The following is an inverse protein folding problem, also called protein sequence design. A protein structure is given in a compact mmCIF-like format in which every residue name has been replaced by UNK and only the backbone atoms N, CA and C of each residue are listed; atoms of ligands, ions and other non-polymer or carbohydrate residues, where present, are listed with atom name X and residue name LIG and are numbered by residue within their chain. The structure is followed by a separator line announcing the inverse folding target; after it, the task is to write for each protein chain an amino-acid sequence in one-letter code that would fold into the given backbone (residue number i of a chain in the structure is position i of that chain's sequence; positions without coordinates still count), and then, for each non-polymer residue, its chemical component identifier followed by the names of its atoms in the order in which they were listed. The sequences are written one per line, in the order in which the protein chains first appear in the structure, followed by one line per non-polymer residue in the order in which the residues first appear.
data_IF_874230196107
#
_entry.id   IF_874230196107
#
_cell.length_a   1.000
_cell.length_b   1.000
_cell.length_c   1.000
_cell.angle_alpha   90.00
_cell.angle_beta   90.00
_cell.angle_gamma   90.00
#
_symmetry.space_group_name_H-M   'P 1'
#
loop_
_entity.id
_entity.type
_entity.pdbx_description
1 polymer ?
#
# COMPACT_ATOMS: atom_id res chain seq x y z
N UNK A 1 0.94 -37.39 5.88
CA UNK A 1 1.35 -36.38 5.12
C UNK A 1 1.03 -34.96 5.25
N UNK A 2 1.99 -33.90 5.38
CA UNK A 2 1.49 -32.78 5.96
C UNK A 2 0.74 -31.86 5.04
N UNK A 3 -0.18 -31.33 5.45
CA UNK A 3 -0.71 -30.47 4.33
C UNK A 3 0.03 -29.06 4.79
N UNK A 4 0.52 -28.78 3.58
CA UNK A 4 0.91 -28.00 3.26
C UNK A 4 -0.29 -26.72 3.26
N UNK A 5 -0.87 -26.22 4.16
CA UNK A 5 -1.92 -25.25 4.10
C UNK A 5 -1.01 -24.14 3.11
N UNK A 6 -1.69 -23.64 2.07
CA UNK A 6 -1.20 -22.83 0.80
C UNK A 6 -2.12 -22.09 1.86
N UNK A 7 -1.36 -20.63 2.04
CA UNK A 7 -1.73 -19.90 3.00
C UNK A 7 -2.24 -18.94 1.18
N UNK A 8 -3.58 -18.70 1.66
CA UNK A 8 -4.81 -18.13 0.69
C UNK A 8 -4.65 -16.71 0.74
N UNK A 9 -3.72 -15.90 -0.05
CA UNK A 9 -4.27 -14.19 -0.05
C UNK A 9 -5.36 -14.26 0.50
N UNK A 10 -5.40 -12.94 1.17
CA UNK A 10 -6.86 -12.63 2.04
C UNK A 10 -7.46 -11.46 1.05
N UNK A 11 -8.93 -11.86 0.98
CA UNK A 11 -9.74 -11.53 0.55
C UNK A 11 -10.12 -9.92 0.43
N UNK A 12 -10.35 -9.42 -0.84
CA UNK A 12 -9.83 -7.63 -0.74
C UNK A 12 -10.73 -7.19 0.20
N UNK A 13 -11.46 -7.90 0.60
CA UNK A 13 -12.53 -6.97 1.95
C UNK A 13 -11.90 -6.74 3.06
N UNK A 14 -11.00 -7.62 3.51
CA UNK A 14 -10.05 -7.63 4.80
C UNK A 14 -8.50 -6.52 4.34
N UNK A 15 -8.42 -6.39 2.97
CA UNK A 15 -7.35 -5.35 2.78
C UNK A 15 -7.39 -4.27 3.22
N UNK A 16 -6.24 -2.82 3.74
CA UNK A 16 -6.42 -1.66 4.17
C UNK A 16 -7.26 -0.88 2.97
N UNK A 17 -7.86 0.20 3.37
CA UNK A 17 -8.05 0.80 2.03
C UNK A 17 -7.60 2.26 2.82
N UNK A 18 -7.26 3.14 1.50
CA UNK A 18 -6.66 4.41 1.84
C UNK A 18 -7.37 5.34 0.84
N UNK A 19 -7.73 6.32 2.14
CA UNK A 19 -8.44 7.37 1.43
C UNK A 19 -7.79 8.69 1.43
N UNK A 20 -6.49 8.74 2.10
CA UNK A 20 -5.79 9.92 2.01
C UNK A 20 -6.36 11.53 2.55
N UNK A 21 -7.36 11.23 3.98
CA UNK A 21 -7.98 11.71 4.50
C UNK A 21 -7.11 12.24 5.96
N UNK A 22 -6.66 11.10 6.43
CA UNK A 22 -6.42 10.91 7.74
C UNK A 22 -4.78 11.00 7.78
N UNK A 23 -4.32 12.16 9.22
CA UNK A 23 -3.10 11.79 9.28
C UNK A 23 -2.23 11.54 9.14
N UNK A 24 -2.73 9.61 10.17
CA UNK A 24 -1.81 8.42 9.88
C UNK A 24 -1.95 7.44 8.72
N UNK A 25 -3.26 7.93 8.05
CA UNK A 25 -3.88 6.85 6.81
C UNK A 25 -3.02 5.85 6.08
N UNK A 26 -2.02 7.01 5.38
CA UNK A 26 -1.12 6.14 4.83
C UNK A 26 0.16 5.38 5.44
N UNK A 27 0.28 5.46 6.75
CA UNK A 27 1.59 4.69 7.54
C UNK A 27 0.52 3.10 7.79
N UNK A 28 -1.00 3.48 8.35
CA UNK A 28 -1.73 2.41 8.23
C UNK A 28 -1.82 0.89 6.91
N UNK A 29 -2.16 2.57 6.09
CA UNK A 29 -2.19 1.54 4.67
C UNK A 29 -0.83 0.73 4.35
N UNK A 30 -0.35 1.48 4.68
CA UNK A 30 1.81 0.77 4.04
C UNK A 30 1.97 -0.32 4.93
N UNK A 31 1.69 -0.35 6.01
CA UNK A 31 1.89 -1.16 7.09
C UNK A 31 1.30 -2.32 6.92
N UNK A 32 -0.20 -1.92 6.67
CA UNK A 32 -1.21 -3.05 6.22
C UNK A 32 -1.01 -4.18 5.09
N UNK A 33 -0.30 -3.32 4.46
CA UNK A 33 0.08 -3.85 3.04
C UNK A 33 1.35 -4.74 3.08
N UNK A 34 2.48 -4.08 3.65
CA UNK A 34 3.90 -4.52 4.12
C UNK A 34 3.42 -6.29 4.83
N UNK A 35 2.50 -6.11 5.68
CA UNK A 35 2.24 -7.37 6.67
C UNK A 35 1.20 -8.43 5.78
N UNK A 36 0.43 -8.30 4.90
CA UNK A 36 0.04 -8.91 3.98
C UNK A 36 1.00 -9.81 2.81
N UNK A 37 1.70 -8.78 2.49
CA UNK A 37 3.05 -9.29 1.41
C UNK A 37 3.57 -9.90 2.32
N UNK A 38 4.04 -10.01 3.42
CA UNK A 38 5.61 -10.69 4.43
C UNK A 38 4.57 -12.02 4.32
N UNK A 39 3.29 -11.95 5.13
CA UNK A 39 2.71 -13.42 5.29
C UNK A 39 2.05 -14.44 4.49
N UNK A 40 1.92 -14.06 3.00
CA UNK A 40 1.33 -14.24 1.77
C UNK A 40 2.36 -14.19 0.68
N UNK A 41 3.25 -13.79 0.83
CA UNK A 41 4.81 -13.81 -0.25
C UNK A 41 4.26 -13.52 -0.83
N UNK A 42 3.19 -12.06 -1.68
CA UNK A 42 2.67 -12.20 -2.72
C UNK A 42 3.47 -11.32 -3.90
N UNK A 43 3.12 -11.55 -4.79
CA UNK A 43 3.50 -10.60 -5.91
C UNK A 43 3.40 -9.27 -5.98
N UNK A 44 4.01 -8.36 -6.13
CA UNK A 44 3.84 -6.73 -6.24
C UNK A 44 2.68 -6.27 -7.33
N UNK A 45 2.98 -7.30 -8.56
CA UNK A 45 1.87 -7.41 -9.73
C UNK A 45 0.27 -7.80 -8.99
N UNK A 46 0.31 -8.90 -8.27
CA UNK A 46 -0.88 -9.01 -7.87
C UNK A 46 -1.48 -8.04 -6.81
N UNK A 47 -0.55 -7.50 -5.85
CA UNK A 47 -1.03 -6.47 -5.01
C UNK A 47 -1.09 -4.94 -5.76
N UNK A 48 -0.88 -4.68 -6.68
CA UNK A 48 -0.43 -3.40 -7.56
C UNK A 48 -1.93 -3.93 -8.45
N UNK A 49 -2.44 -4.76 -9.22
CA UNK A 49 -3.76 -5.02 -9.44
C UNK A 49 -5.26 -4.52 -8.58
N UNK A 50 -5.46 -4.42 -7.18
CA UNK A 50 -5.61 -5.00 -5.93
C UNK A 50 -6.00 -3.08 -5.54
N UNK A 51 -4.94 -1.66 -6.40
CA UNK A 51 -4.84 -0.75 -6.27
C UNK A 51 -6.38 -0.11 -6.00
N UNK A 52 -6.68 -0.65 -7.67
CA UNK A 52 -7.91 -0.07 -8.09
C UNK A 52 -8.84 0.57 -6.96
N UNK A 53 -9.55 -1.01 -6.23
CA UNK A 53 -10.43 -0.91 -5.23
C UNK A 53 -9.86 -0.40 -3.74
N UNK A 54 -8.76 -0.32 -3.59
CA UNK A 54 -8.28 -0.24 -2.22
C UNK A 54 -7.99 1.58 -1.87
N UNK A 55 -7.52 1.79 -3.20
CA UNK A 55 -7.67 3.38 -2.60
C UNK A 55 -9.35 4.32 -3.15
N UNK A 56 -9.42 4.89 -2.36
CA UNK A 56 -10.91 5.41 -2.35
C UNK A 56 -10.69 6.97 -2.15
N UNK A 57 -11.70 7.26 -2.41
CA UNK A 57 -12.46 8.80 -2.38
C UNK A 57 -11.04 9.59 -3.26
N UNK A 58 -10.65 10.84 -2.45
CA UNK A 58 -9.65 11.46 -3.68
C UNK A 58 -8.17 11.14 -3.89
N UNK A 59 -7.67 9.78 -3.30
CA UNK A 59 -6.68 9.18 -3.12
C UNK A 59 -6.83 8.41 -4.77
N UNK A 60 -8.02 7.88 -5.23
CA UNK A 60 -8.43 7.08 -6.07
C UNK A 60 -8.02 7.59 -7.58
N UNK A 61 -8.65 9.22 -7.23
CA UNK A 61 -8.19 9.96 -8.67
C UNK A 61 -6.50 10.27 -8.94
N UNK A 62 -5.78 10.59 -7.34
CA UNK A 62 -4.07 10.21 -7.68
C UNK A 62 -3.23 9.22 -8.32
N UNK A 63 -4.25 7.56 -7.71
CA UNK A 63 -3.60 6.70 -8.27
C UNK A 63 -3.59 6.09 -9.77
N UNK A 64 -5.10 6.50 -10.47
CA UNK A 64 -5.18 6.35 -11.72
C UNK A 64 -4.42 7.01 -12.65
N UNK A 65 -3.68 8.69 -12.18
CA UNK A 65 -2.76 9.07 -12.98
C UNK A 65 -1.55 8.85 -13.23
N UNK A 66 -1.00 8.68 -11.66
CA UNK A 66 0.23 8.08 -11.73
C UNK A 66 0.63 6.32 -12.29
N UNK A 67 -0.57 5.40 -11.95
CA UNK A 67 -0.79 4.09 -12.62
C UNK A 67 -0.72 4.76 -14.66
N UNK A 68 -1.86 5.09 -15.01
CA UNK A 68 -1.81 6.11 -16.51
C UNK A 68 -0.32 6.47 -16.90
N UNK A 69 0.89 7.58 -15.90
CA UNK A 69 1.66 7.94 -16.44
C UNK A 69 3.40 6.94 -16.44
N UNK A 70 2.74 6.17 -15.33
CA UNK A 70 4.46 5.36 -14.72
C UNK A 70 3.81 3.73 -15.27
N UNK A 71 3.12 3.13 -15.34
CA UNK A 71 2.61 1.64 -16.01
C UNK A 71 2.40 1.07 -14.46
N UNK A 72 3.24 -0.30 -14.95
CA UNK A 72 3.44 -0.78 -13.78
C UNK A 72 4.54 -0.64 -13.01
N UNK A 73 4.36 -0.66 -11.28
CA UNK A 73 5.48 -0.27 -11.23
C UNK A 73 5.34 -1.15 -9.65
N UNK A 74 6.65 -1.11 -8.79
CA UNK A 74 6.97 -2.37 -8.02
C UNK A 74 6.20 -0.97 -6.23
N UNK A 75 6.00 -2.20 -5.53
CA UNK A 75 5.65 -1.75 -4.30
C UNK A 75 6.32 -0.58 -3.40
N UNK A 76 7.89 -0.84 -3.88
CA UNK A 76 8.51 0.28 -3.32
C UNK A 76 8.64 1.48 -3.84
N UNK A 77 8.36 1.52 -5.24
CA UNK A 77 7.70 2.72 -5.89
C UNK A 77 7.06 3.50 -5.24
N UNK A 78 5.74 2.55 -5.06
CA UNK A 78 4.34 2.61 -4.52
C UNK A 78 4.45 3.72 -3.14
N UNK A 79 5.07 3.35 -1.93
CA UNK A 79 5.31 3.21 -0.69
C UNK A 79 6.23 4.85 -0.66
N UNK A 80 7.18 5.04 -2.34
CA UNK A 80 8.01 6.15 -2.04
C UNK A 80 6.68 7.47 -2.71
N UNK A 81 5.70 6.89 -3.35
CA UNK A 81 4.81 7.84 -3.75
C UNK A 81 3.61 8.51 -2.87
N UNK A 82 3.26 7.09 -1.99
CA UNK A 82 2.42 7.78 -0.92
C UNK A 82 3.31 8.70 -0.12
N UNK A 83 4.12 8.17 0.36
CA UNK A 83 4.79 9.12 1.74
C UNK A 83 5.41 10.09 0.88
N UNK A 84 5.61 10.13 -0.61
CA UNK A 84 6.09 12.02 -0.53
C UNK A 84 5.07 12.50 -0.86
N UNK A 85 3.14 12.06 -1.44
CA UNK A 85 2.22 12.80 -1.06
C UNK A 85 1.51 13.65 0.02
N UNK A 86 1.75 12.07 1.15
CA UNK A 86 0.73 12.25 2.42
C UNK A 86 1.62 12.37 3.33
N UNK A 87 3.33 12.03 3.64
CA UNK A 87 3.63 11.98 5.06
C UNK A 87 3.85 13.22 5.18
N UNK A 88 3.07 14.16 6.36
CA UNK A 88 3.00 15.27 6.85
C UNK A 88 4.81 15.64 7.40
N UNK A 89 4.98 17.05 7.54
CA UNK A 89 6.43 17.28 7.93
C UNK A 89 7.34 16.65 9.20
N UNK A 90 6.01 16.53 10.06
CA UNK A 90 6.49 15.74 11.44
C UNK A 90 6.17 14.59 10.90
N UNK A 91 5.94 13.47 10.37
CA UNK A 91 6.20 12.44 10.19
C UNK A 91 7.52 12.06 9.68
N UNK A 92 7.97 13.12 8.71
CA UNK A 92 9.35 13.30 8.03
C UNK A 92 10.30 13.16 9.03
N UNK A 93 10.22 14.23 9.68
CA UNK A 93 11.47 14.72 10.94
C UNK A 93 11.37 13.43 11.96
N UNK A 94 9.85 12.81 12.62
CA UNK A 94 9.97 11.44 13.33
C UNK A 94 10.78 10.32 12.72
N UNK A 95 10.54 10.00 10.96
CA UNK A 95 11.37 9.10 10.28
C UNK A 95 13.24 9.16 10.51
N UNK A 96 13.50 10.62 10.22
CA UNK A 96 14.92 10.88 10.32
C UNK A 96 14.83 11.00 11.57
N UNK A 97 14.64 11.20 12.12
CA UNK A 97 15.21 11.19 14.28
C UNK A 97 14.79 9.79 14.71
N UNK A 98 14.24 8.96 13.95
CA UNK A 98 14.21 7.67 14.67
C UNK A 98 15.65 6.91 14.01
N UNK A 99 16.46 7.09 13.13
CA UNK A 99 17.70 6.20 12.50
C UNK A 99 18.81 7.14 12.68
#
# INVERSE_FOLDING_TARGET
MGQALLKEVPKLKEWPHFSGEGEYDHMEFIGGIDIIKEDFESPDILLTERFNTLFIRPSHRWYIKLRQAHGHQSWTWWKTQIINKWANDAWRFKVETAF
#
